data_IF_381165709381
#
_entry.id   IF_381165709381
#
_cell.length_a   1.000
_cell.length_b   1.000
_cell.length_c   1.000
_cell.angle_alpha   90.00
_cell.angle_beta   90.00
_cell.angle_gamma   90.00
#
_symmetry.space_group_name_H-M   'P 1'
#
loop_
_entity.id
_entity.type
_entity.pdbx_description
1 polymer ?
#
# COMPACT_ATOMS: atom_id res chain seq x y z
N UNK A 1 -37.67 -18.96 1.39
CA UNK A 1 -36.90 -17.41 0.79
C UNK A 1 -35.52 -17.75 1.37
N UNK A 2 -34.71 -18.57 0.67
CA UNK A 2 -32.81 -18.49 1.46
C UNK A 2 -32.17 -17.50 0.43
N UNK A 3 -31.88 -16.58 1.84
CA UNK A 3 -31.11 -15.79 1.82
C UNK A 3 -29.75 -16.49 1.65
N UNK A 4 -29.64 -16.22 0.47
CA UNK A 4 -28.07 -17.28 -0.05
C UNK A 4 -27.40 -15.67 0.52
N UNK A 5 -26.72 -15.77 1.38
CA UNK A 5 -25.88 -14.62 1.80
C UNK A 5 -25.06 -14.68 0.85
N UNK A 6 -25.25 -13.88 -0.13
CA UNK A 6 -23.68 -13.54 -1.26
C UNK A 6 -22.29 -13.02 -0.80
N UNK A 7 -21.34 -14.08 -0.25
CA UNK A 7 -20.32 -13.51 0.35
C UNK A 7 -19.70 -12.48 -0.31
N UNK A 8 -19.37 -11.15 -0.02
CA UNK A 8 -19.36 -9.88 -0.46
C UNK A 8 -17.95 -10.60 -1.44
N UNK A 9 -17.29 -10.17 -2.48
CA UNK A 9 -16.22 -10.20 -3.12
C UNK A 9 -15.06 -9.30 -2.41
N UNK A 10 -14.17 -9.61 -1.54
CA UNK A 10 -13.51 -8.19 -0.81
C UNK A 10 -12.06 -8.70 -1.48
N UNK A 11 -11.10 -7.37 -1.47
CA UNK A 11 -10.07 -7.14 -2.03
C UNK A 11 -9.08 -6.38 -0.87
N UNK A 12 -8.12 -6.35 -0.74
CA UNK A 12 -7.15 -6.22 0.59
C UNK A 12 -5.83 -4.97 0.28
N UNK A 13 -5.97 -3.95 0.37
CA UNK A 13 -5.21 -2.81 0.44
C UNK A 13 -4.20 -3.31 1.30
N UNK A 14 -2.95 -3.07 0.39
CA UNK A 14 -2.11 -2.32 2.03
C UNK A 14 -1.92 -0.89 2.11
N UNK A 15 -0.61 -0.66 2.70
CA UNK A 15 -0.17 0.72 3.17
C UNK A 15 0.09 1.89 2.10
N UNK A 16 0.55 1.50 0.25
CA UNK A 16 0.82 2.44 -0.50
C UNK A 16 -0.39 2.46 -1.07
N UNK A 17 -0.77 1.45 -1.44
CA UNK A 17 -2.37 1.51 -2.04
C UNK A 17 -3.39 2.57 -1.59
N UNK A 18 -3.11 2.96 -0.02
CA UNK A 18 -4.01 3.72 0.53
C UNK A 18 -3.52 5.37 0.36
N UNK A 19 -2.78 5.01 0.43
CA UNK A 19 -1.47 6.37 0.39
C UNK A 19 -1.71 7.16 -0.84
N UNK A 20 -1.44 6.10 -2.14
CA UNK A 20 -1.41 6.63 -3.32
C UNK A 20 -3.00 6.92 -4.04
N UNK A 21 -3.89 6.14 -3.16
CA UNK A 21 -5.46 6.23 -3.24
C UNK A 21 -5.83 8.08 -3.01
N UNK A 22 -5.17 8.20 -1.81
CA UNK A 22 -5.43 9.73 -0.79
C UNK A 22 -4.63 10.87 -1.32
N UNK A 23 -3.12 10.55 -2.22
CA UNK A 23 -2.36 11.42 -2.91
C UNK A 23 -2.34 12.30 -3.93
N UNK A 24 -3.23 12.57 -3.87
CA UNK A 24 -3.49 13.48 -5.66
C UNK A 24 -4.22 14.84 -5.01
N UNK A 25 -3.41 16.07 -5.13
CA UNK A 25 -3.53 17.28 -4.89
C UNK A 25 -3.12 18.40 -6.32
N UNK A 26 -4.65 19.13 -5.92
CA UNK A 26 -4.26 20.72 -6.57
C UNK A 26 -3.32 21.50 -5.84
N UNK A 27 -1.98 22.36 -6.14
CA UNK A 27 -1.57 23.22 -5.22
C UNK A 27 -0.75 24.36 -6.03
N UNK A 28 -1.13 25.83 -5.77
CA UNK A 28 -1.39 26.74 -6.68
C UNK A 28 0.61 27.32 -6.09
N UNK A 29 0.95 26.76 -7.21
CA UNK A 29 3.02 27.33 -6.97
C UNK A 29 3.33 28.31 -7.96
N UNK A 30 4.05 29.15 -7.50
CA UNK A 30 4.22 30.59 -7.99
C UNK A 30 3.06 31.14 -9.20
N UNK A 31 1.50 31.09 -8.87
CA UNK A 31 0.49 31.67 -9.73
C UNK A 31 -0.01 30.56 -10.26
N UNK A 32 0.76 29.41 -10.66
CA UNK A 32 0.08 28.33 -11.59
C UNK A 32 -0.22 27.30 -10.40
N UNK A 33 -1.65 26.64 -11.20
CA UNK A 33 -1.71 25.23 -10.59
C UNK A 33 -1.52 24.39 -11.12
N UNK A 34 -0.86 23.50 -9.97
CA UNK A 34 -0.07 22.30 -10.23
C UNK A 34 -0.81 20.85 -9.64
N UNK A 35 -0.68 19.50 -9.89
CA UNK A 35 -1.16 18.53 -9.30
C UNK A 35 0.14 17.58 -9.22
N UNK A 36 0.05 17.59 -7.58
CA UNK A 36 0.91 17.25 -6.44
C UNK A 36 0.18 15.37 -6.32
N UNK A 37 1.20 14.09 -7.19
CA UNK A 37 0.65 12.92 -6.91
C UNK A 37 2.24 12.38 -6.87
N UNK A 38 1.78 10.74 -6.68
CA UNK A 38 2.88 9.97 -6.61
C UNK A 38 2.87 9.45 -8.33
N UNK A 39 4.53 10.03 -9.26
CA UNK A 39 4.22 9.32 -10.44
C UNK A 39 3.70 7.76 -10.56
N UNK A 40 2.84 7.56 -11.90
CA UNK A 40 2.65 6.08 -11.97
C UNK A 40 1.78 5.74 -11.71
N UNK A 41 1.84 5.61 -10.14
CA UNK A 41 0.85 4.91 -8.96
C UNK A 41 -0.52 5.77 -8.77
N UNK A 42 -0.74 6.70 -8.51
CA UNK A 42 -1.64 7.50 -8.03
C UNK A 42 -2.81 7.33 -8.71
N UNK A 43 -2.46 7.74 -10.28
CA UNK A 43 -4.00 7.03 -11.06
C UNK A 43 -4.20 5.79 -11.21
N UNK A 44 -3.41 5.05 -11.70
CA UNK A 44 -3.79 3.54 -11.86
C UNK A 44 -4.00 3.12 -10.01
N UNK A 45 -4.04 3.40 -9.21
CA UNK A 45 -4.53 2.68 -8.65
C UNK A 45 -5.82 3.51 -7.62
N UNK A 46 -6.20 4.64 -8.17
CA UNK A 46 -7.71 5.29 -8.32
C UNK A 46 -8.56 4.63 -9.40
N UNK A 47 -7.70 4.67 -10.28
CA UNK A 47 -8.64 3.74 -11.42
C UNK A 47 -8.88 2.38 -11.42
N UNK A 48 -8.03 1.59 -10.70
CA UNK A 48 -8.42 -0.08 -9.89
C UNK A 48 -9.38 0.03 -8.76
N UNK A 49 -9.02 1.18 -8.03
CA UNK A 49 -9.89 1.27 -6.65
C UNK A 49 -11.50 1.59 -7.74
N UNK A 50 -11.97 2.52 -8.38
CA UNK A 50 -12.98 2.69 -9.38
C UNK A 50 -13.64 1.06 -10.00
N UNK A 51 -13.14 0.64 -10.13
CA UNK A 51 -13.24 -0.52 -11.35
C UNK A 51 -13.55 -1.33 -9.52
N UNK A 52 -12.84 -1.84 -8.69
CA UNK A 52 -13.19 -2.95 -7.99
C UNK A 52 -14.58 -2.19 -7.06
N UNK A 53 -14.96 -0.85 -6.54
CA UNK A 53 -16.33 -0.49 -6.61
C UNK A 53 -17.43 -1.16 -7.42
N UNK A 54 -16.81 -0.77 -8.40
CA UNK A 54 -17.92 -0.65 -10.03
C UNK A 54 -18.29 -2.40 -9.73
N UNK A 55 -17.27 -3.40 -9.62
CA UNK A 55 -17.74 -4.36 -9.62
C UNK A 55 -18.41 -5.30 -8.33
N UNK A 56 -18.48 -3.85 -6.99
CA UNK A 56 -18.79 -4.64 -6.11
C UNK A 56 -18.42 -5.36 -5.05
N UNK A 57 -16.44 -4.96 -5.17
CA UNK A 57 -16.16 -5.03 -4.05
C UNK A 57 -16.07 -4.54 -2.71
N UNK A 58 -15.99 -5.01 -2.03
CA UNK A 58 -15.37 -4.81 -0.35
C UNK A 58 -13.96 -3.86 -0.61
N UNK A 59 -13.91 -3.06 -0.02
CA UNK A 59 -11.83 -3.10 -0.12
C UNK A 59 -11.62 -3.14 1.15
N UNK A 60 -10.57 -3.95 1.94
CA UNK A 60 -10.62 -4.58 2.85
C UNK A 60 -9.11 -3.27 3.68
N UNK A 61 -9.07 -3.44 5.04
CA UNK A 61 -7.37 -2.94 5.40
C UNK A 61 -7.63 -3.73 6.92
N UNK A 62 -6.11 -3.68 7.01
CA UNK A 62 -5.49 -4.45 8.49
C UNK A 62 -5.54 -3.41 9.62
N UNK A 63 -5.66 -3.23 11.30
CA UNK A 63 -5.77 -1.84 11.68
C UNK A 63 -3.81 -1.51 12.11
N UNK A 64 -3.46 -2.26 11.56
CA UNK A 64 -2.13 -2.38 11.32
C UNK A 64 -1.38 -1.72 10.38
N UNK A 65 -2.02 -1.58 9.04
CA UNK A 65 -1.78 -1.24 8.21
C UNK A 65 -1.95 0.47 8.62
N UNK A 66 -2.98 0.82 8.89
CA UNK A 66 -3.63 2.40 9.19
C UNK A 66 -2.56 2.54 10.18
N UNK A 67 -2.53 1.84 11.09
CA UNK A 67 -1.40 2.37 12.09
C UNK A 67 0.48 2.23 11.61
N UNK A 68 0.45 1.68 10.70
CA UNK A 68 1.68 2.17 9.77
C UNK A 68 2.05 3.46 8.91
N UNK A 69 0.78 3.89 8.71
CA UNK A 69 0.54 4.99 8.30
C UNK A 69 0.80 6.16 8.94
N UNK A 70 0.33 5.51 10.08
CA UNK A 70 0.23 7.15 11.03
C UNK A 70 1.56 7.24 11.49
N UNK A 71 1.70 6.00 11.97
CA UNK A 71 3.66 5.89 12.58
C UNK A 71 4.87 6.37 12.09
N UNK A 72 4.47 6.13 10.57
CA UNK A 72 5.52 6.42 9.50
C UNK A 72 5.39 8.14 9.39
N UNK A 73 4.46 8.67 9.90
CA UNK A 73 3.92 10.27 10.16
C UNK A 73 4.07 10.41 8.55
N UNK A 74 2.37 10.92 7.95
CA UNK A 74 2.31 11.32 6.87
C UNK A 74 2.95 12.68 5.82
N UNK A 75 3.50 13.50 7.26
CA UNK A 75 4.47 14.83 6.85
C UNK A 75 5.65 13.93 6.05
N UNK A 76 6.52 12.69 6.77
CA UNK A 76 7.37 12.33 6.38
C UNK A 76 6.92 11.30 5.13
N UNK A 77 6.06 10.71 4.46
CA UNK A 77 6.03 10.00 3.69
C UNK A 77 5.79 11.29 2.28
N UNK A 78 4.96 12.53 2.23
CA UNK A 78 4.42 13.78 1.56
C UNK A 78 5.91 13.50 1.36
N UNK A 79 7.15 13.80 2.31
CA UNK A 79 8.27 14.80 2.02
C UNK A 79 9.06 13.81 1.38
N UNK A 80 9.33 12.78 0.98
CA UNK A 80 9.79 11.42 0.50
C UNK A 80 9.22 11.79 -1.11
N UNK A 81 7.59 11.63 -1.27
CA UNK A 81 7.26 12.33 -2.48
C UNK A 81 7.77 13.40 -3.47
N UNK A 82 7.51 14.27 -1.96
CA UNK A 82 7.82 15.82 -2.97
C UNK A 82 9.50 15.84 -2.92
N UNK A 83 10.50 15.23 -2.49
CA UNK A 83 11.90 15.49 -2.80
C UNK A 83 12.38 14.74 -4.27
N UNK A 84 11.24 13.70 -4.62
CA UNK A 84 11.33 12.83 -5.97
C UNK A 84 11.20 13.42 -7.27
N UNK A 85 12.16 12.81 -8.05
CA UNK A 85 12.52 14.15 -8.96
C UNK A 85 11.89 13.59 -10.24
N UNK A 86 10.62 12.81 -10.49
CA UNK A 86 9.91 12.60 -11.36
C UNK A 86 8.81 13.55 -10.84
N UNK A 87 8.33 13.57 -9.36
CA UNK A 87 7.53 14.56 -8.88
C UNK A 87 7.61 15.92 -9.53
N UNK A 88 8.82 15.96 -9.35
CA UNK A 88 9.61 17.37 -9.30
C UNK A 88 9.00 17.79 -10.98
N UNK A 89 9.45 17.15 -11.62
CA UNK A 89 9.68 17.03 -13.33
C UNK A 89 8.70 17.36 -13.66
N UNK A 90 7.23 17.04 -13.36
CA UNK A 90 6.01 16.96 -13.81
C UNK A 90 5.16 18.30 -13.38
N UNK A 91 5.90 19.01 -12.46
CA UNK A 91 4.70 19.93 -11.60
C UNK A 91 5.85 21.61 -12.34
N UNK A 92 6.90 20.93 -13.12
CA UNK A 92 7.62 22.13 -14.10
C UNK A 92 8.76 22.71 -12.63
N UNK A 93 8.46 22.09 -11.77
CA UNK A 93 10.02 22.49 -10.91
C UNK A 93 11.00 21.98 -11.43
N UNK A 94 12.19 23.21 -11.58
CA UNK A 94 13.65 22.12 -11.16
C UNK A 94 14.29 21.29 -10.54
N UNK A 95 14.68 20.38 -10.53
CA UNK A 95 15.23 19.30 -9.83
C UNK A 95 16.00 19.84 -8.36
N UNK A 96 16.65 21.22 -8.69
CA UNK A 96 17.53 21.83 -7.34
C UNK A 96 16.04 22.67 -6.72
N UNK A 97 14.70 22.95 -6.63
CA UNK A 97 13.62 23.26 -6.19
C UNK A 97 13.01 22.91 -5.60
N UNK A 98 13.40 22.86 -4.52
CA UNK A 98 12.50 22.33 -3.34
C UNK A 98 11.12 22.71 -3.14
N UNK A 99 10.00 21.95 -3.01
CA UNK A 99 8.43 22.45 -2.02
C UNK A 99 8.99 23.20 -1.58
N UNK A 100 8.48 23.98 -0.69
CA UNK A 100 8.21 24.61 0.84
C UNK A 100 7.78 24.01 1.91
N UNK A 101 8.13 24.17 2.47
CA UNK A 101 7.72 23.01 4.23
C UNK A 101 6.08 23.58 4.44
N UNK A 102 6.07 24.87 3.86
CA UNK A 102 4.28 24.96 4.52
C UNK A 102 3.20 24.42 3.05
N UNK A 103 3.99 23.82 2.11
CA UNK A 103 3.09 23.01 0.93
C UNK A 103 2.91 21.87 1.64
N UNK A 104 4.81 21.26 1.41
CA UNK A 104 4.63 19.70 2.70
C UNK A 104 3.77 19.81 3.87
N UNK A 105 3.71 20.51 4.35
CA UNK A 105 2.66 20.32 5.77
C UNK A 105 1.44 20.82 5.42
N UNK A 106 0.94 21.35 4.71
CA UNK A 106 -0.95 21.68 3.70
C UNK A 106 -0.96 20.37 3.00
N UNK A 107 -0.20 19.72 1.87
CA UNK A 107 0.01 18.31 1.56
C UNK A 107 -0.76 17.30 2.91
N UNK A 108 0.45 17.28 3.77
CA UNK A 108 0.06 16.30 4.76
C UNK A 108 -1.36 16.17 5.30
N UNK A 109 -1.43 17.41 5.33
CA UNK A 109 -2.93 17.42 6.04
C UNK A 109 -3.92 17.22 5.32
N UNK A 110 -3.75 17.34 4.00
CA UNK A 110 -5.33 17.47 2.59
C UNK A 110 -5.11 15.59 3.10
N UNK A 111 -3.92 15.28 2.83
CA UNK A 111 -3.73 13.71 2.37
C UNK A 111 -4.33 12.42 3.72
N UNK A 112 -3.66 13.42 5.09
CA UNK A 112 -4.35 12.97 6.14
C UNK A 112 -6.28 12.96 6.48
N UNK A 113 -6.75 13.81 6.29
CA UNK A 113 -7.70 14.35 6.01
C UNK A 113 -8.59 13.91 4.87
N UNK A 114 -8.48 13.03 3.78
CA UNK A 114 -8.16 12.01 3.05
C UNK A 114 -8.86 10.37 3.02
N UNK A 115 -7.63 10.44 4.09
CA UNK A 115 -7.42 9.06 4.58
C UNK A 115 -8.40 8.65 5.61
N UNK A 116 -8.97 9.84 6.81
CA UNK A 116 -10.02 9.84 7.35
C UNK A 116 -11.11 9.81 6.61
N UNK A 117 -11.47 10.85 5.64
CA UNK A 117 -12.86 10.48 4.75
C UNK A 117 -13.04 9.32 3.84
N UNK A 118 -11.71 8.16 3.49
CA UNK A 118 -11.99 6.91 2.90
C UNK A 118 -12.20 6.01 4.13
N UNK A 119 -11.96 6.14 5.30
CA UNK A 119 -12.51 5.41 6.42
C UNK A 119 -13.94 5.34 6.56
N UNK A 120 -14.38 6.67 6.21
CA UNK A 120 -16.01 6.97 6.51
C UNK A 120 -16.42 6.38 4.82
N UNK A 121 -15.83 5.76 4.25
CA UNK A 121 -17.03 4.70 2.64
C UNK A 121 -17.54 3.40 2.93
N UNK A 122 -18.90 3.18 2.78
CA UNK A 122 -19.33 2.32 2.73
C UNK A 122 -18.70 1.34 1.81
N UNK A 123 -17.93 1.16 1.26
CA UNK A 123 -16.78 0.24 -0.07
C UNK A 123 -15.28 -0.54 1.06
N UNK A 124 -15.33 0.78 1.91
CA UNK A 124 -13.98 0.63 2.66
C UNK A 124 -14.16 0.33 4.42
N UNK A 125 -12.96 -0.54 4.53
CA UNK A 125 -13.57 -1.19 5.95
C UNK A 125 -12.03 -1.47 6.51
N UNK A 126 -11.93 -1.04 7.85
CA UNK A 126 -10.74 -1.50 8.53
C UNK A 126 -10.66 -2.50 9.53
N UNK A 127 -10.28 -3.45 9.83
CA UNK A 127 -10.40 -4.69 10.60
C UNK A 127 -9.57 -5.01 11.87
N UNK A 128 -10.01 -4.91 12.82
CA UNK A 128 -9.05 -5.58 13.85
C UNK A 128 -8.64 -6.95 13.75
N UNK A 129 -6.87 -7.04 13.52
CA UNK A 129 -6.49 -8.15 13.45
C UNK A 129 -5.30 -8.66 13.87
N UNK A 130 -5.32 -9.51 14.54
CA UNK A 130 -3.49 -10.16 15.23
C UNK A 130 -4.15 -11.43 14.86
N UNK A 131 -2.76 -11.99 13.82
CA UNK A 131 -2.43 -13.07 13.68
C UNK A 131 -2.06 -13.79 14.97
N UNK A 132 -1.92 -15.03 14.51
CA UNK A 132 -1.02 -16.02 16.11
C UNK A 132 -0.05 -15.99 15.39
N UNK A 133 0.96 -16.07 16.37
CA UNK A 133 2.26 -16.06 16.17
C UNK A 133 3.16 -16.95 15.60
N UNK A 134 2.61 -18.33 15.56
CA UNK A 134 2.77 -19.18 15.03
C UNK A 134 2.80 -19.27 13.60
N UNK A 135 1.70 -18.63 13.08
CA UNK A 135 1.30 -18.15 11.41
C UNK A 135 2.48 -16.89 10.96
N UNK A 136 2.94 -16.05 11.90
CA UNK A 136 3.91 -14.72 11.73
C UNK A 136 4.87 -16.12 11.14
N UNK A 137 5.31 -17.19 12.24
CA UNK A 137 6.71 -17.62 12.63
C UNK A 137 6.84 -18.57 11.32
N UNK A 138 5.53 -19.00 10.60
CA UNK A 138 5.56 -20.19 9.31
C UNK A 138 5.62 -18.89 7.58
N UNK A 139 5.49 -17.54 8.02
CA UNK A 139 5.94 -16.73 7.11
C UNK A 139 7.61 -16.72 6.70
N UNK A 140 7.76 -16.34 8.42
CA UNK A 140 9.61 -16.16 8.57
C UNK A 140 10.32 -17.47 8.12
N UNK A 141 9.70 -18.47 8.22
CA UNK A 141 10.68 -19.46 7.99
C UNK A 141 10.68 -19.33 6.59
N UNK A 142 9.56 -19.34 6.40
CA UNK A 142 9.23 -19.64 4.71
C UNK A 142 10.15 -18.37 3.67
N UNK A 143 10.59 -17.62 3.98
CA UNK A 143 11.49 -16.69 3.85
C UNK A 143 13.35 -16.74 4.14
N UNK A 144 13.19 -17.33 5.06
CA UNK A 144 14.47 -17.65 5.83
C UNK A 144 14.75 -18.86 5.20
N UNK A 145 13.72 -19.65 4.96
CA UNK A 145 14.27 -21.02 3.69
C UNK A 145 14.78 -20.45 2.22
N UNK A 146 14.35 -19.54 2.10
CA UNK A 146 15.11 -19.08 0.56
C UNK A 146 16.06 -18.29 0.63
N UNK A 147 16.67 -18.00 1.84
CA UNK A 147 18.47 -17.35 2.04
C UNK A 147 19.32 -18.56 1.09
N UNK A 148 20.25 -17.30 0.69
CA UNK A 148 20.94 -18.14 -0.50
C UNK A 148 20.62 -18.46 -2.04
N UNK A 149 19.62 -18.41 -2.10
CA UNK A 149 19.00 -18.63 -3.64
C UNK A 149 19.18 -17.79 -4.18
N UNK A 150 19.60 -17.34 -5.40
CA UNK A 150 19.80 -16.17 -6.82
C UNK A 150 18.95 -15.16 -6.27
N UNK A 151 17.54 -15.41 -6.26
CA UNK A 151 15.98 -14.74 -6.19
C UNK A 151 16.12 -13.91 -4.67
N UNK A 152 16.33 -14.40 -3.94
CA UNK A 152 16.71 -14.13 -2.22
C UNK A 152 17.68 -13.01 -2.61
N UNK A 153 19.16 -13.50 -3.39
CA UNK A 153 20.32 -12.71 -2.85
C UNK A 153 19.90 -11.50 -4.02
N UNK A 154 19.39 -11.47 -5.31
CA UNK A 154 19.09 -10.33 -5.78
C UNK A 154 18.09 -9.00 -4.81
N UNK A 155 17.00 -9.82 -4.58
CA UNK A 155 16.12 -9.49 -3.71
C UNK A 155 16.80 -8.36 -2.43
N UNK A 156 17.40 -9.00 -1.63
CA UNK A 156 17.95 -8.24 -0.86
C UNK A 156 19.08 -7.42 -1.18
N UNK A 157 19.43 -7.52 -2.12
CA UNK A 157 20.28 -5.68 -2.75
C UNK A 157 19.62 -4.54 -3.33
N UNK A 158 18.33 -5.22 -3.49
CA UNK A 158 17.14 -3.52 -3.45
C UNK A 158 16.95 -3.54 -2.49
N UNK A 159 16.53 -4.41 -0.95
CA UNK A 159 15.84 -3.98 0.23
C UNK A 159 17.46 -3.09 1.10
N UNK A 160 16.63 -2.32 1.69
CA UNK A 160 17.37 -1.01 2.60
C UNK A 160 17.77 -1.73 3.84
N UNK A 161 16.73 -3.17 4.32
CA UNK A 161 16.85 -3.67 5.38
C UNK A 161 17.95 -4.92 5.10
N UNK A 162 18.54 -5.37 6.63
CA UNK A 162 19.04 -6.90 6.78
C UNK A 162 18.37 -7.89 6.77
N UNK A 163 17.12 -7.84 7.00
CA UNK A 163 16.07 -8.78 7.20
C UNK A 163 15.80 -8.92 6.11
N UNK A 164 15.56 -10.98 5.86
CA UNK A 164 15.05 -11.47 4.66
C UNK A 164 13.45 -11.66 4.33
N UNK A 165 12.70 -11.44 5.54
CA UNK A 165 10.84 -11.14 5.54
C UNK A 165 10.40 -9.90 6.02
N UNK A 166 9.35 -9.53 5.34
CA UNK A 166 8.61 -8.22 5.04
C UNK A 166 8.42 -8.10 6.81
N UNK A 167 7.76 -6.74 6.84
CA UNK A 167 7.54 -6.08 7.97
C UNK A 167 6.10 -7.24 9.16
N UNK A 168 6.36 -6.88 10.21
CA UNK A 168 5.64 -7.82 10.88
C UNK A 168 3.73 -7.53 9.92
N UNK A 169 3.54 -6.45 9.91
CA UNK A 169 2.49 -5.82 9.26
C UNK A 169 2.28 -6.70 8.13
N UNK A 170 2.87 -6.50 6.99
CA UNK A 170 2.96 -7.04 5.67
C UNK A 170 2.78 -8.77 5.74
N UNK A 171 3.59 -9.36 6.49
CA UNK A 171 3.17 -10.88 7.16
C UNK A 171 1.81 -11.22 7.59
N UNK A 172 1.19 -10.03 8.50
CA UNK A 172 0.03 -10.00 9.22
C UNK A 172 -0.95 -9.98 7.64
N UNK A 173 -0.97 -8.99 6.59
CA UNK A 173 -1.43 -8.78 5.63
C UNK A 173 -1.72 -10.48 4.68
N UNK A 174 -0.42 -10.93 4.39
CA UNK A 174 -0.50 -12.50 3.71
C UNK A 174 -1.45 -13.16 4.47
N UNK A 175 -1.07 -12.94 6.15
CA UNK A 175 -2.15 -14.51 6.52
C UNK A 175 -3.69 -14.35 6.50
N UNK A 176 -3.70 -12.66 6.68
CA UNK A 176 -5.08 -12.32 6.65
C UNK A 176 -5.74 -12.44 5.15
N UNK A 177 -5.39 -12.32 4.39
CA UNK A 177 -5.45 -12.74 2.47
C UNK A 177 -5.82 -14.28 2.79
N UNK A 178 -5.06 -15.18 3.23
CA UNK A 178 -5.35 -16.62 3.35
C UNK A 178 -6.63 -16.78 3.62
N UNK A 179 -6.59 -16.29 5.47
CA UNK A 179 -7.72 -16.26 5.95
C UNK A 179 -9.19 -16.11 5.75
N UNK A 180 -9.01 -14.56 4.90
CA UNK A 180 -10.13 -14.14 3.81
C UNK A 180 -10.50 -14.42 2.91
N UNK A 181 -9.49 -15.18 2.32
CA UNK A 181 -9.69 -15.62 1.12
C UNK A 181 -9.92 -14.31 -0.17
N UNK A 182 -9.07 -13.74 0.10
CA UNK A 182 -9.02 -12.35 -0.80
C UNK A 182 -7.42 -11.76 -1.20
N UNK A 183 -7.75 -11.28 -2.35
CA UNK A 183 -6.47 -11.12 -2.88
C UNK A 183 -6.02 -9.69 -1.99
N UNK A 184 -4.87 -9.61 -1.96
CA UNK A 184 -4.08 -8.22 -1.54
C UNK A 184 -3.15 -7.88 -2.78
N UNK A 185 -3.67 -6.47 -2.62
CA UNK A 185 -3.53 -5.19 -3.94
C UNK A 185 -1.98 -4.38 -2.85
N UNK A 186 -0.75 -4.37 -3.92
CA UNK A 186 0.34 -3.90 -3.12
C UNK A 186 1.41 -3.74 -4.20
N UNK A 187 2.21 -2.90 -4.40
CA UNK A 187 3.60 -2.65 -5.20
C UNK A 187 4.96 -3.25 -4.18
N UNK A 188 4.77 -3.78 -3.35
CA UNK A 188 5.70 -4.14 -2.27
C UNK A 188 6.76 -5.32 -2.94
N UNK A 189 8.13 -4.80 -2.87
CA UNK A 189 9.12 -5.56 -3.65
C UNK A 189 9.20 -7.28 -2.59
N UNK A 190 9.04 -6.93 -1.44
CA UNK A 190 8.69 -8.17 -0.58
C UNK A 190 7.90 -9.19 -0.70
N UNK A 191 6.87 -8.53 -1.60
CA UNK A 191 5.56 -9.43 -1.70
C UNK A 191 5.61 -10.35 -3.19
N UNK A 192 6.12 -9.06 -3.61
CA UNK A 192 5.84 -9.01 -4.92
C UNK A 192 6.66 -9.71 -5.90
N UNK A 193 8.34 -9.76 -5.70
CA UNK A 193 9.20 -10.79 -5.58
C UNK A 193 8.62 -12.04 -5.69
N UNK A 194 8.68 -12.49 -4.87
CA UNK A 194 7.89 -13.69 -4.41
C UNK A 194 6.27 -14.32 -4.06
N UNK A 195 5.79 -13.42 -5.10
CA UNK A 195 4.58 -13.76 -5.65
C UNK A 195 3.69 -15.39 -5.40
N UNK A 196 4.57 -16.14 -6.52
CA UNK A 196 3.89 -16.86 -7.00
C UNK A 196 4.69 -18.09 -5.92
N UNK A 197 5.91 -18.00 -5.31
CA UNK A 197 6.17 -19.18 -4.06
C UNK A 197 5.14 -18.84 -2.81
N UNK A 198 4.93 -17.59 -2.41
CA UNK A 198 3.91 -17.31 -1.64
C UNK A 198 2.43 -17.96 -1.80
N UNK A 199 1.75 -18.03 -3.05
CA UNK A 199 0.40 -18.47 -3.59
C UNK A 199 0.96 -19.92 -3.12
N UNK A 200 1.98 -20.33 -3.66
CA UNK A 200 2.29 -22.25 -4.05
C UNK A 200 2.27 -22.62 -2.81
N UNK A 201 3.02 -21.77 -1.44
CA UNK A 201 3.18 -22.47 -0.55
C UNK A 201 2.13 -21.84 0.76
N UNK A 202 0.78 -21.61 0.19
CA UNK A 202 -0.14 -21.44 0.54
C UNK A 202 -0.48 -20.63 2.12
N UNK A 203 0.68 -19.31 1.69
CA UNK A 203 1.07 -18.67 2.86
C UNK A 203 -0.27 -16.76 2.38
N UNK A 204 -0.56 -17.06 1.22
CA UNK A 204 -1.73 -16.26 0.90
C UNK A 204 -2.70 -16.44 -0.11
N UNK A 205 -3.55 -16.29 -0.41
CA UNK A 205 -4.83 -16.41 -1.13
C UNK A 205 -4.22 -16.09 -3.07
N UNK A 206 -3.66 -14.74 -2.51
CA UNK A 206 -3.46 -14.29 -4.28
C UNK A 206 -2.89 -12.15 -3.84
N UNK A 207 -1.79 -12.01 -4.69
CA UNK A 207 -1.25 -11.05 -5.02
C UNK A 207 -1.94 -10.32 -6.15
N UNK A 208 -2.18 -9.07 -6.19
CA UNK A 208 -2.09 -8.30 -7.39
C UNK A 208 -1.26 -7.31 -7.58
N UNK A 209 -0.93 -7.20 -8.76
CA UNK A 209 0.28 -6.16 -8.12
C UNK A 209 -0.01 -5.13 -9.14
N UNK A 210 0.13 -3.59 -7.80
CA UNK A 210 -0.55 -2.74 -8.10
C UNK A 210 0.57 -1.82 -9.51
N UNK A 211 -0.37 -1.68 -10.18
CA UNK A 211 0.68 -1.40 -11.52
C UNK A 211 1.35 -0.26 -12.14
#
# INVERSE_FOLDING_TARGET
MDVVSRKKKIIIYDANSIIYYCFLHEEKIKGRTVTIRVMEFTNKIQNLTEQFIKSGFEIVTISGVMNEIYNKGIAKIVEEFCDDYRTKDLIGLPDRMRISDRIKLRLARKTEEKIKRLQNKTWFTVVEYEPADKDIERVKSFYESLSGTPKMIEHMKKKRTREPYPSDVDMSLLIYSKESKAPIVTNDSDLIDFKYELESQGLCFGIIVDP
#
